data_IF_154198471000
#
_entry.id   IF_154198471000
#
_cell.length_a   1.000
_cell.length_b   1.000
_cell.length_c   1.000
_cell.angle_alpha   90.00
_cell.angle_beta   90.00
_cell.angle_gamma   90.00
#
_symmetry.space_group_name_H-M   'P 1'
#
loop_
_entity.id
_entity.type
_entity.pdbx_description
1 polymer ?
#
# COMPACT_ATOMS: atom_id res chain seq x y z
N UNK A 1 11.98 22.56 -6.39
CA UNK A 1 11.14 21.42 -7.51
C UNK A 1 9.90 21.21 -6.94
N UNK A 2 8.94 21.24 -7.65
CA UNK A 2 7.83 20.33 -7.04
C UNK A 2 7.87 18.77 -7.20
N UNK A 3 7.14 17.62 -6.00
CA UNK A 3 7.80 16.54 -6.62
C UNK A 3 5.92 16.04 -6.11
N UNK A 4 5.73 15.06 -7.21
CA UNK A 4 3.94 14.43 -7.27
C UNK A 4 4.00 13.23 -6.57
N UNK A 5 3.65 13.07 -5.66
CA UNK A 5 3.09 11.67 -4.78
C UNK A 5 1.55 11.49 -5.53
N UNK A 6 1.81 10.09 -6.17
CA UNK A 6 0.47 9.00 -6.50
C UNK A 6 0.10 8.96 -5.45
N UNK A 7 -1.01 8.72 -4.62
CA UNK A 7 -1.53 8.03 -3.40
C UNK A 7 -2.37 7.14 -3.72
N UNK A 8 -1.89 5.74 -4.21
CA UNK A 8 -2.73 4.78 -4.52
C UNK A 8 -3.23 4.02 -3.27
N UNK A 9 -2.75 3.90 -1.77
CA UNK A 9 -3.05 3.58 -0.78
C UNK A 9 -3.63 2.18 -0.78
N UNK A 10 -5.26 1.91 -1.12
CA UNK A 10 -5.88 0.48 -1.24
C UNK A 10 -6.76 0.48 -2.12
N UNK A 11 -6.62 1.67 -3.02
CA UNK A 11 -7.12 1.28 -4.12
C UNK A 11 -7.29 0.55 -5.25
N UNK A 12 -6.28 -0.22 -5.37
CA UNK A 12 -5.98 -1.25 -5.53
C UNK A 12 -6.96 -2.75 -5.30
N UNK A 13 -7.50 -2.45 -4.25
CA UNK A 13 -8.78 -3.78 -3.69
C UNK A 13 -8.63 -4.56 -3.77
N UNK A 14 -7.00 -5.12 -3.29
CA UNK A 14 -6.33 -6.41 -3.03
C UNK A 14 -5.73 -7.09 -4.07
N UNK A 15 -6.28 -6.44 -4.98
CA UNK A 15 -5.67 -7.20 -6.41
C UNK A 15 -4.10 -6.91 -7.04
N UNK A 16 -3.15 -7.51 -6.68
CA UNK A 16 -1.84 -7.48 -6.98
C UNK A 16 -1.81 -7.13 -8.31
N UNK A 17 -2.37 -7.40 -9.59
CA UNK A 17 -2.00 -7.32 -11.34
C UNK A 17 -2.89 -5.26 -11.34
N UNK A 18 -4.00 -4.81 -10.27
CA UNK A 18 -4.14 -3.77 -10.19
C UNK A 18 -3.53 -3.09 -9.83
N UNK A 19 -2.77 -3.10 -8.20
CA UNK A 19 -1.53 -2.41 -8.03
C UNK A 19 -0.61 -2.14 -8.86
N UNK A 20 0.26 -3.32 -10.16
CA UNK A 20 1.42 -3.08 -10.74
C UNK A 20 0.99 -2.10 -12.08
N UNK A 21 -0.29 -2.26 -12.18
CA UNK A 21 -1.05 -1.24 -13.47
C UNK A 21 -1.21 -0.08 -13.23
N UNK A 22 -1.87 0.43 -11.57
CA UNK A 22 -1.73 1.43 -10.99
C UNK A 22 -0.16 2.32 -10.89
N UNK A 23 0.50 1.14 -10.78
CA UNK A 23 2.23 2.01 -10.42
C UNK A 23 2.34 2.16 -11.96
N UNK A 24 2.31 1.95 -13.53
CA UNK A 24 2.55 2.04 -14.44
C UNK A 24 1.51 3.07 -14.84
N UNK A 25 0.16 3.45 -14.67
CA UNK A 25 -0.51 4.91 -15.08
C UNK A 25 0.19 5.87 -13.66
N UNK A 26 0.81 5.40 -12.96
CA UNK A 26 1.02 7.25 -12.29
C UNK A 26 2.35 7.04 -12.84
N UNK A 27 3.32 6.33 -13.51
CA UNK A 27 4.75 6.89 -13.95
C UNK A 27 4.17 8.11 -15.52
N UNK A 28 3.42 7.07 -15.96
CA UNK A 28 2.89 7.62 -17.82
C UNK A 28 2.10 8.91 -17.32
N UNK A 29 1.42 9.29 -15.65
CA UNK A 29 0.69 10.87 -15.35
C UNK A 29 2.31 11.76 -14.87
N UNK A 30 3.30 11.51 -14.90
CA UNK A 30 4.66 12.08 -14.46
C UNK A 30 4.80 12.36 -12.96
N UNK A 31 4.17 10.90 -12.29
CA UNK A 31 4.20 10.93 -10.61
C UNK A 31 6.01 10.78 -10.71
N UNK A 32 6.69 11.15 -9.26
CA UNK A 32 8.17 11.01 -9.06
C UNK A 32 7.25 9.80 -7.89
N UNK A 33 6.91 9.60 -6.81
CA UNK A 33 6.23 8.97 -6.45
C UNK A 33 5.10 7.90 -6.26
N UNK A 34 5.12 6.94 -5.88
CA UNK A 34 3.98 6.04 -5.48
C UNK A 34 3.68 5.78 -4.37
N UNK A 35 2.76 6.30 -3.69
CA UNK A 35 2.70 5.91 -2.19
C UNK A 35 1.24 4.78 -2.02
N UNK A 36 1.59 3.42 -1.19
CA UNK A 36 0.82 2.56 -0.77
C UNK A 36 0.43 2.30 1.09
N UNK A 37 -0.55 1.75 1.08
CA UNK A 37 -0.72 1.92 2.67
C UNK A 37 -0.38 0.18 3.24
N UNK A 38 0.39 -0.14 4.05
CA UNK A 38 0.80 -1.05 4.55
C UNK A 38 -0.21 -1.82 6.23
N UNK A 39 -1.46 -2.45 5.91
CA UNK A 39 -2.08 -2.73 7.22
C UNK A 39 -2.22 -4.26 7.03
N UNK A 40 -1.95 -4.39 8.34
CA UNK A 40 -1.91 -5.88 9.01
C UNK A 40 -3.11 -5.40 9.88
N UNK A 41 -4.13 -6.61 9.70
CA UNK A 41 -5.35 -5.97 10.14
C UNK A 41 -5.12 -6.44 11.67
N UNK A 42 -4.80 -7.56 12.21
CA UNK A 42 -4.40 -8.17 13.33
C UNK A 42 -3.93 -7.52 14.24
N UNK A 43 -3.17 -6.69 13.97
CA UNK A 43 -2.05 -5.43 14.43
C UNK A 43 -2.76 -4.03 14.48
N UNK A 44 -3.36 -3.42 14.10
CA UNK A 44 -4.30 -2.26 13.88
C UNK A 44 -5.84 -2.04 14.19
N UNK A 45 -6.50 -3.35 14.22
CA UNK A 45 -7.53 -3.52 14.38
C UNK A 45 -7.91 -5.17 15.46
N UNK A 46 -9.05 -4.22 16.25
CA UNK A 46 -9.77 -5.94 16.80
C UNK A 46 -11.02 -6.71 15.78
N UNK A 47 -11.10 -7.65 15.97
CA UNK A 47 -12.01 -8.29 15.11
C UNK A 47 -13.56 -7.31 14.81
N UNK A 48 -13.78 -6.96 16.11
CA UNK A 48 -14.74 -6.59 16.29
C UNK A 48 -15.08 -4.80 16.36
N UNK A 49 -14.13 -4.40 16.00
CA UNK A 49 -14.12 -2.85 15.61
C UNK A 49 -15.22 -1.98 15.05
N UNK A 50 -15.93 -1.23 15.49
CA UNK A 50 -16.78 -0.61 14.46
C UNK A 50 -16.26 -0.10 13.27
N UNK A 51 -17.16 -0.23 12.34
CA UNK A 51 -16.78 -0.07 11.12
C UNK A 51 -17.18 1.56 10.38
N UNK A 52 -16.90 2.19 10.16
CA UNK A 52 -17.22 3.63 9.22
C UNK A 52 -18.63 3.57 8.52
N UNK A 53 -19.17 4.24 8.58
CA UNK A 53 -20.46 4.22 7.43
C UNK A 53 -20.42 4.00 5.97
N UNK A 54 -19.18 4.11 5.62
CA UNK A 54 -19.06 4.15 4.55
C UNK A 54 -18.30 2.24 3.86
N UNK A 55 -17.99 1.86 5.29
CA UNK A 55 -18.12 -0.19 4.86
C UNK A 55 -19.44 -0.16 4.65
N UNK A 56 -20.19 -0.84 3.58
CA UNK A 56 -21.46 -1.33 3.44
C UNK A 56 -21.24 -2.41 3.42
N UNK A 57 -20.44 -3.32 2.92
CA UNK A 57 -20.63 -4.80 2.40
C UNK A 57 -19.57 -5.56 3.11
N UNK A 58 -18.75 -5.31 3.73
CA UNK A 58 -17.85 -5.65 4.89
C UNK A 58 -17.08 -5.04 5.76
N UNK A 59 -16.81 -5.53 7.19
CA UNK A 59 -16.36 -4.84 8.09
C UNK A 59 -14.60 -4.32 7.82
N UNK A 60 -14.49 -3.82 8.97
CA UNK A 60 -12.73 -3.27 8.85
C UNK A 60 -11.64 -4.22 8.98
N UNK A 61 -12.23 -5.14 9.72
CA UNK A 61 -11.12 -5.73 9.82
C UNK A 61 -10.85 -6.78 8.99
N UNK A 62 -11.50 -7.54 7.68
CA UNK A 62 -11.36 -8.38 6.80
C UNK A 62 -11.26 -7.14 5.72
N UNK A 63 -11.86 -6.30 5.05
CA UNK A 63 -11.58 -4.80 4.33
C UNK A 63 -9.96 -5.18 4.11
N UNK A 64 -8.81 -4.60 5.33
CA UNK A 64 -7.95 -4.83 5.11
C UNK A 64 -6.80 -5.74 5.28
N UNK A 65 -7.93 -6.85 5.97
CA UNK A 65 -7.01 -8.35 5.60
C UNK A 65 -7.18 -8.29 4.55
N UNK A 66 -7.81 -8.36 3.62
CA UNK A 66 -7.92 -9.43 2.25
C UNK A 66 -6.94 -8.01 1.14
N UNK A 67 -6.86 -6.77 1.43
CA UNK A 67 -6.29 -5.97 0.81
C UNK A 67 -4.85 -5.49 0.77
N UNK A 68 -4.52 -6.43 1.92
CA UNK A 68 -2.91 -5.71 2.37
C UNK A 68 -1.89 -7.15 1.97
N UNK A 69 -1.03 -6.59 1.49
CA UNK A 69 -0.26 -7.55 0.48
C UNK A 69 1.30 -7.97 1.65
N UNK A 70 1.62 -9.40 1.40
CA UNK A 70 3.10 -10.12 1.73
C UNK A 70 3.84 -9.37 1.62
N UNK A 71 5.10 -9.44 1.88
CA UNK A 71 6.39 -9.32 2.23
C UNK A 71 6.85 -9.23 0.44
N UNK A 72 6.65 -10.38 0.06
CA UNK A 72 7.11 -10.55 -1.46
C UNK A 72 6.45 -9.90 -2.27
N UNK A 73 5.12 -9.65 -2.30
CA UNK A 73 4.36 -8.60 -3.02
C UNK A 73 4.31 -6.98 -2.91
N UNK A 74 5.03 -6.72 -1.96
CA UNK A 74 5.31 -5.32 -1.62
C UNK A 74 6.80 -5.27 -2.22
N UNK A 75 7.74 -6.25 -1.88
CA UNK A 75 9.04 -6.01 -2.75
C UNK A 75 8.67 -6.44 -4.07
N UNK A 76 8.04 -6.69 -4.88
CA UNK A 76 8.00 -6.67 -5.96
C UNK A 76 7.44 -5.36 -6.78
N UNK A 77 6.54 -4.52 -5.92
CA UNK A 77 5.90 -3.13 -6.12
C UNK A 77 6.87 -2.43 -6.28
N UNK A 78 7.83 -2.75 -5.37
CA UNK A 78 8.85 -1.85 -5.17
C UNK A 78 9.91 -1.73 -5.69
N UNK A 79 9.93 -3.00 -6.62
CA UNK A 79 10.89 -3.19 -7.46
C UNK A 79 10.57 -2.58 -8.98
N UNK A 80 9.26 -2.88 -8.97
CA UNK A 80 8.60 -2.56 -10.31
C UNK A 80 8.78 -0.80 -10.09
N UNK A 81 8.18 -0.10 -9.27
CA UNK A 81 8.40 1.24 -8.83
C UNK A 81 9.57 1.82 -9.07
N UNK A 82 10.83 1.42 -8.95
CA UNK A 82 12.38 1.39 -9.01
C UNK A 82 12.59 1.41 -10.18
N UNK A 83 11.88 0.25 -11.40
CA UNK A 83 12.66 0.29 -12.31
C UNK A 83 12.18 1.30 -13.26
N UNK A 84 10.72 1.78 -13.30
CA UNK A 84 10.13 2.59 -13.85
C UNK A 84 11.02 4.30 -13.19
N UNK A 85 12.04 4.67 -12.82
CA UNK A 85 12.01 5.39 -12.05
C UNK A 85 11.27 6.57 -11.16
N UNK A 86 10.70 5.96 -10.04
CA UNK A 86 9.74 6.33 -9.12
C UNK A 86 10.50 6.14 -8.16
N UNK A 87 10.20 6.68 -6.98
CA UNK A 87 10.14 6.70 -5.59
C UNK A 87 9.32 5.83 -5.13
N UNK A 88 9.58 4.23 -4.42
CA UNK A 88 8.42 3.64 -3.20
C UNK A 88 8.09 4.18 -2.53
N UNK A 89 7.23 4.66 -1.39
CA UNK A 89 6.92 4.91 -0.34
C UNK A 89 5.55 3.71 -0.04
N UNK A 90 5.55 3.81 1.54
CA UNK A 90 4.61 3.51 1.69
C UNK A 90 4.30 3.75 3.72
N UNK A 91 2.67 3.91 3.66
CA UNK A 91 2.65 3.99 5.04
C UNK A 91 2.27 3.27 6.35
N UNK A 92 2.86 2.60 6.78
CA UNK A 92 2.83 1.72 8.11
C UNK A 92 1.50 1.87 8.91
N UNK A 93 0.93 1.39 9.09
CA UNK A 93 -0.40 1.34 10.65
C UNK A 93 0.24 0.60 11.75
N UNK A 94 1.22 -0.26 11.74
CA UNK A 94 1.53 -1.00 12.94
C UNK A 94 3.23 -0.85 12.87
N UNK A 95 3.75 -1.18 14.47
CA UNK A 95 5.08 -1.51 14.46
C UNK A 95 5.40 -2.39 13.24
N UNK A 96 4.61 -3.65 13.42
CA UNK A 96 4.53 -4.77 12.69
C UNK A 96 4.70 -4.77 11.10
N UNK A 97 3.81 -3.43 10.62
CA UNK A 97 4.10 -3.54 9.29
C UNK A 97 5.11 -2.57 9.04
N UNK A 98 5.78 -1.54 9.61
CA UNK A 98 7.02 -0.94 9.77
C UNK A 98 7.93 -1.85 9.73
N UNK A 99 8.66 -2.70 10.20
CA UNK A 99 9.46 -3.97 10.42
C UNK A 99 9.25 -4.74 9.19
N UNK A 100 8.10 -4.53 8.61
CA UNK A 100 8.58 -5.47 7.12
C UNK A 100 8.95 -4.37 5.85
N UNK A 101 8.57 -3.45 5.82
CA UNK A 101 9.13 -2.40 5.20
C UNK A 101 10.56 -2.28 5.15
N UNK A 102 10.87 -2.01 6.81
CA UNK A 102 12.63 -1.68 7.27
C UNK A 102 13.35 -3.29 6.12
N UNK A 103 12.52 -4.34 6.49
CA UNK A 103 13.26 -5.60 6.02
C UNK A 103 13.77 -5.39 4.78
N UNK A 104 12.51 -4.85 3.87
CA UNK A 104 12.53 -4.40 2.04
C UNK A 104 13.23 -3.44 1.75
N UNK A 105 13.87 -2.59 2.94
CA UNK A 105 14.83 -1.50 2.61
C UNK A 105 13.99 -0.38 1.92
N UNK A 106 12.52 -0.14 2.57
CA UNK A 106 12.00 0.99 1.96
C UNK A 106 12.47 2.20 2.44
N UNK A 107 12.80 3.47 1.75
CA UNK A 107 13.33 4.73 1.95
C UNK A 107 12.58 5.56 2.37
N UNK A 108 11.23 6.04 1.86
CA UNK A 108 10.45 7.01 2.23
C UNK A 108 9.07 6.29 3.06
N UNK A 109 8.54 6.86 4.29
CA UNK A 109 7.28 6.25 4.94
C UNK A 109 6.12 7.62 4.92
#
# INVERSE_FOLDING_TARGET
MKKIIAEIGSSHDGSFGNAMKLIEEAKKCGADFVKFQHHIAEFESLPNAPSPSYFKSEDRFEYFRRTSFDLEQLGTLKKLTEKLGMNFMVSPFSEEALDILKKLNVKFY
#
